data_IF_153633735403
#
_entry.id   IF_153633735403
#
_cell.length_a   1.000
_cell.length_b   1.000
_cell.length_c   1.000
_cell.angle_alpha   90.00
_cell.angle_beta   90.00
_cell.angle_gamma   90.00
#
_symmetry.space_group_name_H-M   'P 1'
#
loop_
_entity.id
_entity.type
_entity.pdbx_description
1 polymer ?
#
# COMPACT_ATOMS: atom_id res chain seq x y z
N UNK A 1 -11.53 -18.82 57.12
CA UNK A 1 -12.03 -20.34 56.83
C UNK A 1 -13.65 -19.93 56.91
N UNK A 2 -14.64 -20.29 55.63
CA UNK A 2 -14.04 -20.68 54.54
C UNK A 2 -15.87 -20.84 53.64
N UNK A 3 -16.53 -19.76 52.42
CA UNK A 3 -17.35 -19.88 51.74
C UNK A 3 -19.08 -20.45 52.12
N UNK A 4 -19.53 -20.22 51.38
CA UNK A 4 -19.62 -19.97 49.84
C UNK A 4 -20.70 -18.87 49.22
N UNK A 5 -19.59 -18.92 48.04
CA UNK A 5 -20.77 -17.40 47.12
C UNK A 5 -21.82 -18.16 46.47
N UNK A 6 -22.67 -17.51 46.37
CA UNK A 6 -24.11 -18.16 44.92
C UNK A 6 -24.95 -16.71 44.70
N UNK A 7 -24.66 -16.14 43.69
CA UNK A 7 -25.62 -15.13 43.22
C UNK A 7 -24.67 -13.69 42.64
N UNK A 8 -24.62 -14.16 41.48
CA UNK A 8 -24.99 -12.38 40.62
C UNK A 8 -25.42 -12.74 38.81
N UNK A 9 -26.57 -13.63 38.89
CA UNK A 9 -26.79 -13.69 37.60
C UNK A 9 -26.61 -12.53 36.21
N UNK A 10 -25.71 -12.63 35.61
CA UNK A 10 -25.56 -11.67 33.91
C UNK A 10 -26.74 -11.00 33.80
N UNK A 11 -26.52 -9.69 33.98
CA UNK A 11 -27.15 -8.62 32.77
C UNK A 11 -26.28 -8.38 32.01
N UNK A 12 -26.08 -8.67 30.85
CA UNK A 12 -25.64 -8.49 29.64
C UNK A 12 -26.77 -7.61 29.04
N UNK A 13 -26.88 -6.08 29.43
CA UNK A 13 -27.44 -5.25 28.58
C UNK A 13 -26.46 -5.38 27.44
N UNK A 14 -26.80 -6.26 26.26
CA UNK A 14 -26.84 -5.81 24.93
C UNK A 14 -27.71 -4.67 24.82
N UNK A 15 -27.36 -3.42 24.42
CA UNK A 15 -27.83 -2.13 23.61
C UNK A 15 -28.17 -2.67 22.61
N UNK A 16 -29.66 -2.34 21.84
CA UNK A 16 -30.27 -2.84 20.90
C UNK A 16 -29.73 -2.63 19.82
N UNK A 17 -29.07 -3.30 18.81
CA UNK A 17 -28.07 -3.00 17.28
C UNK A 17 -29.37 -2.08 16.50
N UNK A 18 -29.65 -0.49 16.87
CA UNK A 18 -30.22 -0.39 15.74
C UNK A 18 -29.52 -0.83 14.17
N UNK A 19 -31.24 -0.63 13.61
CA UNK A 19 -30.34 -1.37 12.29
C UNK A 19 -30.71 -0.37 11.70
N UNK A 20 -29.54 0.10 10.97
CA UNK A 20 -28.83 0.90 9.81
C UNK A 20 -30.09 1.30 8.78
N UNK A 21 -30.91 2.28 8.62
CA UNK A 21 -31.60 2.73 7.60
C UNK A 21 -30.99 2.46 5.96
N UNK A 22 -31.32 1.38 4.79
CA UNK A 22 -30.89 1.44 3.76
C UNK A 22 -31.01 2.64 3.14
N UNK A 23 -30.50 3.39 2.18
CA UNK A 23 -30.69 4.08 1.14
C UNK A 23 -30.00 3.99 -0.24
N UNK A 24 -30.91 4.46 -1.32
CA UNK A 24 -30.55 4.26 -2.56
C UNK A 24 -29.34 5.10 -2.85
N UNK A 25 -28.54 4.60 -4.19
CA UNK A 25 -27.50 5.74 -5.01
C UNK A 25 -27.85 6.81 -4.99
N UNK A 26 -28.91 6.95 -5.77
CA UNK A 26 -29.26 8.53 -5.49
C UNK A 26 -29.63 9.43 -4.94
N UNK A 27 -30.38 8.80 -3.57
CA UNK A 27 -30.54 9.50 -2.84
C UNK A 27 -29.10 9.72 -1.86
N UNK A 28 -28.11 8.87 -1.85
CA UNK A 28 -26.42 9.10 -1.38
C UNK A 28 -26.03 9.92 -2.08
N UNK A 29 -26.20 10.50 -3.48
CA UNK A 29 -25.75 11.27 -4.22
C UNK A 29 -26.42 12.80 -4.16
N UNK A 30 -27.45 12.88 -4.04
CA UNK A 30 -28.52 14.09 -3.66
C UNK A 30 -27.87 15.09 -2.35
N UNK A 31 -27.70 14.31 -1.20
CA UNK A 31 -27.62 14.55 -0.27
C UNK A 31 -25.94 15.11 -0.32
N UNK A 32 -25.40 14.35 -1.26
CA UNK A 32 -23.81 14.77 -1.09
C UNK A 32 -23.57 16.20 -2.13
N UNK A 33 -24.57 16.56 -2.90
CA UNK A 33 -24.67 17.41 -4.21
C UNK A 33 -25.44 19.00 -3.36
N UNK A 34 -26.24 18.02 -2.10
CA UNK A 34 -26.59 19.63 -1.66
C UNK A 34 -26.17 20.15 -0.26
N UNK A 35 -24.82 19.19 -0.13
CA UNK A 35 -24.34 19.16 0.98
C UNK A 35 -23.36 20.34 1.41
N UNK A 36 -23.98 21.85 2.27
CA UNK A 36 -23.32 22.45 2.33
C UNK A 36 -21.45 22.65 2.67
N UNK A 37 -21.23 21.66 2.64
CA UNK A 37 -20.22 20.95 2.86
C UNK A 37 -18.57 21.32 1.70
N UNK A 38 -19.34 21.85 0.78
CA UNK A 38 -18.63 22.25 -0.57
C UNK A 38 -17.97 23.26 -0.41
N UNK A 39 -18.48 24.21 0.64
CA UNK A 39 -18.02 25.65 1.22
C UNK A 39 -16.58 25.41 2.00
N UNK A 40 -16.56 24.35 2.97
CA UNK A 40 -15.78 23.91 4.04
C UNK A 40 -14.62 23.51 2.87
N UNK A 41 -14.46 22.33 1.70
CA UNK A 41 -13.81 22.40 1.00
C UNK A 41 -12.59 23.29 0.93
N UNK A 42 -13.38 24.46 0.11
CA UNK A 42 -12.63 25.34 0.13
C UNK A 42 -12.14 26.39 1.05
N UNK A 43 -12.61 26.34 2.42
CA UNK A 43 -12.12 27.71 3.61
C UNK A 43 -10.97 26.14 4.23
N UNK A 44 -10.81 24.93 4.06
CA UNK A 44 -9.85 24.15 4.48
C UNK A 44 -8.60 24.19 3.12
N UNK A 45 -8.99 24.24 1.88
CA UNK A 45 -7.98 24.47 0.73
C UNK A 45 -7.53 26.02 1.08
N UNK A 46 -8.36 27.19 1.49
CA UNK A 46 -8.05 28.30 1.65
C UNK A 46 -7.12 28.57 3.40
N UNK A 47 -7.07 27.50 3.99
CA UNK A 47 -6.93 27.86 5.36
C UNK A 47 -7.09 28.75 6.48
N UNK A 48 -8.53 28.29 5.94
CA UNK A 48 -9.54 29.33 6.90
C UNK A 48 -9.91 28.14 7.95
N UNK A 49 -8.92 28.05 9.28
CA UNK A 49 -9.31 27.55 9.74
C UNK A 49 -9.87 27.60 11.02
N UNK A 50 -10.51 29.10 11.05
CA UNK A 50 -11.56 29.58 11.87
C UNK A 50 -12.61 29.25 11.92
N UNK A 51 -12.96 29.10 10.35
CA UNK A 51 -14.36 29.39 9.90
C UNK A 51 -14.76 27.65 10.14
N UNK A 52 -13.71 26.59 9.90
CA UNK A 52 -13.88 25.49 10.25
C UNK A 52 -14.42 24.71 11.17
N UNK A 53 -13.64 25.19 12.67
CA UNK A 53 -13.48 25.35 13.99
C UNK A 53 -14.94 26.01 14.33
N UNK A 54 -15.52 27.00 13.99
CA UNK A 54 -16.98 27.58 14.26
C UNK A 54 -17.70 26.92 14.02
N UNK A 55 -17.66 25.96 12.87
CA UNK A 55 -18.54 24.84 12.39
C UNK A 55 -18.76 23.42 13.73
N UNK A 56 -17.89 23.42 13.89
CA UNK A 56 -18.06 22.37 15.60
C UNK A 56 -19.34 22.64 16.50
N UNK A 57 -19.94 23.71 16.66
CA UNK A 57 -21.00 23.63 17.75
C UNK A 57 -22.23 23.68 16.77
N UNK A 58 -22.13 23.71 15.63
CA UNK A 58 -23.21 23.51 14.54
C UNK A 58 -23.38 22.43 14.22
N UNK A 59 -22.43 21.03 14.21
CA UNK A 59 -22.63 20.21 14.03
C UNK A 59 -22.64 19.35 15.76
N UNK A 60 -23.71 19.56 16.65
CA UNK A 60 -23.86 18.80 17.92
C UNK A 60 -23.33 17.35 17.98
N UNK A 61 -22.06 17.29 19.01
CA UNK A 61 -22.15 15.72 19.06
C UNK A 61 -23.36 15.11 19.84
N UNK A 62 -24.04 14.70 19.16
CA UNK A 62 -25.19 13.45 20.07
C UNK A 62 -24.51 12.38 20.49
N UNK A 63 -25.55 11.53 21.12
CA UNK A 63 -25.31 9.98 21.37
C UNK A 63 -25.21 9.23 19.98
N UNK A 64 -25.85 9.39 18.81
CA UNK A 64 -25.95 8.86 17.70
C UNK A 64 -26.23 9.95 16.56
N UNK A 65 -26.09 9.40 15.45
CA UNK A 65 -26.36 10.06 14.17
C UNK A 65 -28.02 10.60 14.07
N UNK A 66 -28.66 11.99 14.16
CA UNK A 66 -29.88 12.21 14.15
C UNK A 66 -30.48 11.75 12.89
N UNK A 67 -29.87 12.40 11.86
CA UNK A 67 -30.03 11.68 10.43
C UNK A 67 -29.32 11.60 9.52
N UNK A 68 -29.24 11.00 8.28
CA UNK A 68 -28.39 11.07 6.97
C UNK A 68 -27.25 12.32 6.96
N UNK A 69 -27.88 13.47 6.86
CA UNK A 69 -27.61 14.85 6.65
C UNK A 69 -26.57 14.68 7.37
N UNK A 70 -26.84 14.51 9.42
CA UNK A 70 -26.19 15.05 10.47
C UNK A 70 -24.99 14.09 10.43
N UNK A 71 -24.99 12.99 10.10
CA UNK A 71 -23.74 11.60 9.57
C UNK A 71 -22.84 12.42 8.65
N UNK A 72 -23.44 12.66 7.34
CA UNK A 72 -22.66 13.15 6.57
C UNK A 72 -21.64 14.50 6.81
N UNK A 73 -22.41 15.51 7.99
CA UNK A 73 -21.94 16.58 8.05
C UNK A 73 -20.77 16.57 8.82
N UNK A 74 -21.04 15.25 10.43
CA UNK A 74 -20.20 15.06 10.54
C UNK A 74 -18.99 14.11 10.15
N UNK A 75 -19.21 13.16 9.39
CA UNK A 75 -18.04 12.75 8.61
C UNK A 75 -16.93 13.94 7.97
N UNK A 76 -17.75 15.28 7.03
CA UNK A 76 -16.75 15.40 6.50
C UNK A 76 -16.46 16.76 7.22
N UNK A 77 -16.76 17.37 8.53
CA UNK A 77 -16.41 17.84 9.34
C UNK A 77 -14.89 16.98 10.19
N UNK A 78 -15.09 15.76 10.45
CA UNK A 78 -14.30 15.14 10.84
C UNK A 78 -13.10 15.17 9.89
N UNK A 79 -13.34 15.33 8.18
CA UNK A 79 -12.53 14.95 7.48
C UNK A 79 -11.35 16.34 7.62
N UNK A 80 -12.17 17.55 7.56
CA UNK A 80 -11.74 18.47 7.66
C UNK A 80 -10.91 18.93 8.42
N UNK A 81 -10.73 18.53 9.42
CA UNK A 81 -9.87 18.29 10.65
C UNK A 81 -9.40 18.21 11.03
N UNK A 82 -8.96 16.97 10.12
CA UNK A 82 -7.38 16.31 9.67
C UNK A 82 -6.61 17.01 9.48
N UNK A 83 -6.50 18.28 8.89
CA UNK A 83 -5.64 19.44 8.35
C UNK A 83 -5.31 20.43 9.47
N UNK A 84 -6.64 20.53 10.08
CA UNK A 84 -6.23 21.58 11.17
C UNK A 84 -5.71 21.99 12.30
N UNK A 85 -5.62 23.12 13.02
CA UNK A 85 -4.58 23.20 14.26
C UNK A 85 -5.23 22.14 15.45
N UNK A 86 -4.63 21.63 16.08
CA UNK A 86 -5.33 20.66 17.06
C UNK A 86 -5.46 21.40 18.03
N UNK A 87 -7.09 21.43 18.50
CA UNK A 87 -7.47 21.86 19.42
C UNK A 87 -8.21 21.21 20.52
N UNK A 88 -8.46 21.54 22.10
CA UNK A 88 -9.17 20.69 23.22
C UNK A 88 -10.81 20.29 22.36
N UNK A 89 -11.34 21.67 21.54
CA UNK A 89 -12.71 21.64 21.29
C UNK A 89 -12.59 20.24 20.50
N UNK A 90 -11.69 20.77 19.60
CA UNK A 90 -11.97 19.78 18.43
C UNK A 90 -11.33 18.17 18.36
N UNK A 91 -10.71 17.86 19.73
CA UNK A 91 -10.06 17.24 20.40
C UNK A 91 -11.40 16.06 20.89
N UNK A 92 -12.40 16.64 21.89
CA UNK A 92 -13.62 15.98 22.36
C UNK A 92 -14.71 16.58 21.72
N UNK A 93 -14.85 17.05 20.63
CA UNK A 93 -16.16 16.57 19.64
C UNK A 93 -15.64 15.35 18.45
N UNK A 94 -14.32 14.83 18.13
CA UNK A 94 -13.80 13.77 17.78
C UNK A 94 -13.86 12.69 18.83
N UNK A 95 -13.77 12.80 19.69
CA UNK A 95 -13.62 11.76 20.24
C UNK A 95 -14.90 11.28 20.66
N UNK A 96 -16.46 11.93 20.68
CA UNK A 96 -17.81 11.92 20.80
C UNK A 96 -18.13 11.22 19.39
N UNK A 97 -18.02 11.89 18.51
CA UNK A 97 -18.40 11.37 16.95
C UNK A 97 -17.96 10.11 16.80
N UNK A 98 -16.75 9.46 17.11
CA UNK A 98 -15.75 8.48 17.24
C UNK A 98 -16.05 7.24 17.87
N UNK A 99 -17.56 7.35 18.76
CA UNK A 99 -18.48 6.66 19.01
C UNK A 99 -19.77 6.47 18.28
N UNK A 100 -19.93 7.38 17.27
CA UNK A 100 -21.09 6.86 17.38
C UNK A 100 -21.78 5.42 16.23
N UNK A 101 -22.57 4.98 16.30
CA UNK A 101 -22.66 4.15 15.38
C UNK A 101 -23.19 4.61 14.15
N UNK A 102 -22.90 3.30 12.98
CA UNK A 102 -23.87 3.87 11.74
C UNK A 102 -25.26 3.55 11.58
N UNK A 103 -25.92 4.68 11.39
CA UNK A 103 -26.72 5.35 10.77
C UNK A 103 -27.45 5.01 9.59
N UNK A 104 -27.18 4.79 8.39
CA UNK A 104 -27.39 4.80 7.16
C UNK A 104 -26.68 3.98 6.71
N UNK A 105 -27.16 2.87 5.81
CA UNK A 105 -25.99 2.33 4.63
C UNK A 105 -26.64 2.06 3.17
N UNK A 106 -25.85 1.66 2.28
CA UNK A 106 -25.93 1.89 0.74
C UNK A 106 -25.81 0.01 0.50
N UNK A 107 -26.14 -0.62 -0.28
CA UNK A 107 -26.05 -1.53 -0.94
C UNK A 107 -24.86 -1.13 -1.88
N UNK A 108 -23.62 -1.58 -1.81
CA UNK A 108 -22.83 -1.50 -3.10
C UNK A 108 -23.19 -2.95 -3.67
N UNK A 109 -22.78 -3.37 -5.64
CA UNK A 109 -23.25 -4.31 -5.91
C UNK A 109 -21.85 -4.88 -5.66
N UNK A 110 -21.60 -6.05 -5.31
CA UNK A 110 -20.39 -6.77 -5.70
C UNK A 110 -20.57 -8.38 -6.07
N UNK A 111 -20.17 -8.65 -6.82
CA UNK A 111 -20.17 -10.33 -7.71
C UNK A 111 -21.67 -10.31 -7.98
N UNK A 112 -22.41 -9.43 -8.11
CA UNK A 112 -24.07 -10.15 -8.20
C UNK A 112 -24.85 -9.50 -6.90
N UNK A 113 -24.28 -9.52 -5.57
CA UNK A 113 -24.69 -9.45 -4.68
C UNK A 113 -24.65 -7.54 -3.70
N UNK A 114 -25.80 -7.29 -2.96
CA UNK A 114 -25.49 -5.97 -2.42
C UNK A 114 -25.38 -6.24 -1.04
N UNK A 115 -23.43 -5.65 -0.81
CA UNK A 115 -23.08 -5.50 0.45
C UNK A 115 -23.41 -4.53 0.90
N UNK A 116 -24.22 -4.35 2.20
CA UNK A 116 -24.30 -2.96 2.56
C UNK A 116 -23.33 -2.27 3.79
N UNK A 117 -22.88 -1.33 3.05
CA UNK A 117 -21.61 -0.39 3.06
C UNK A 117 -21.96 0.98 4.24
N UNK A 118 -21.49 1.23 5.10
CA UNK A 118 -21.60 2.70 5.35
C UNK A 118 -21.67 3.48 4.24
N UNK A 119 -22.94 4.39 4.70
CA UNK A 119 -23.50 5.42 3.37
C UNK A 119 -22.29 6.62 3.82
N UNK A 120 -22.40 7.01 5.37
CA UNK A 120 -20.98 8.16 5.72
C UNK A 120 -20.51 7.64 6.85
N UNK A 121 -19.30 6.87 6.97
CA UNK A 121 -18.86 6.62 8.39
C UNK A 121 -18.34 7.31 9.08
N UNK A 122 -19.05 8.41 9.59
CA UNK A 122 -18.63 9.35 10.84
C UNK A 122 -17.74 9.38 11.50
N UNK A 123 -18.22 8.39 12.56
CA UNK A 123 -17.69 7.65 13.47
C UNK A 123 -15.65 6.87 13.22
N UNK A 124 -16.05 6.45 11.91
CA UNK A 124 -14.53 6.10 11.21
C UNK A 124 -14.04 7.32 10.80
N UNK A 125 -14.33 8.42 10.46
CA UNK A 125 -13.54 9.57 10.21
C UNK A 125 -13.28 10.10 10.98
N UNK A 126 -14.07 10.16 12.34
CA UNK A 126 -13.43 10.74 13.17
C UNK A 126 -12.04 9.98 14.28
N UNK A 127 -12.36 8.73 14.38
CA UNK A 127 -11.02 7.71 14.42
C UNK A 127 -9.94 7.78 13.67
N UNK A 128 -10.22 8.11 12.97
CA UNK A 128 -8.92 8.30 11.89
C UNK A 128 -8.25 9.64 11.70
N UNK A 129 -9.07 10.93 12.01
CA UNK A 129 -8.77 12.07 12.08
C UNK A 129 -7.98 12.27 13.52
N UNK A 130 -8.85 11.61 14.71
CA UNK A 130 -7.76 11.28 16.16
C UNK A 130 -6.20 10.47 15.80
N UNK A 131 -6.09 9.61 15.39
CA UNK A 131 -5.07 8.87 14.89
C UNK A 131 -4.03 10.11 14.45
N UNK A 132 -4.48 10.58 13.32
CA UNK A 132 -3.38 11.92 12.50
C UNK A 132 -3.11 12.69 13.79
N UNK A 133 -4.28 13.38 14.57
CA UNK A 133 -3.81 14.18 15.54
C UNK A 133 -2.79 13.70 16.46
N UNK A 134 -3.48 12.55 16.96
CA UNK A 134 -1.87 11.71 18.35
C UNK A 134 -0.50 11.85 17.30
N UNK A 135 -0.57 11.26 15.57
CA UNK A 135 0.51 11.53 15.35
C UNK A 135 1.86 12.47 15.19
N UNK A 136 0.57 13.94 15.00
CA UNK A 136 0.97 15.11 14.58
C UNK A 136 1.61 15.37 16.47
N UNK A 137 1.08 15.29 17.41
CA UNK A 137 1.20 15.87 18.54
C UNK A 137 3.20 14.68 18.91
N UNK A 138 2.97 13.18 19.02
CA UNK A 138 4.20 12.67 18.56
C UNK A 138 5.25 13.27 18.29
N UNK A 139 5.23 13.18 16.57
CA UNK A 139 5.66 14.25 15.89
C UNK A 139 6.78 15.39 16.55
N UNK A 140 6.04 16.66 16.90
CA UNK A 140 6.35 17.79 17.46
C UNK A 140 6.89 17.57 18.82
N UNK A 141 6.42 16.31 19.94
CA UNK A 141 7.21 15.47 21.22
C UNK A 141 8.61 15.46 20.71
N UNK A 142 8.26 14.48 19.56
CA UNK A 142 9.99 13.81 19.01
C UNK A 142 11.15 15.12 18.27
N UNK A 143 10.11 15.80 17.54
CA UNK A 143 10.82 16.89 17.67
C UNK A 143 11.68 17.79 18.44
N UNK A 144 10.80 18.15 19.61
CA UNK A 144 11.33 18.70 21.03
C UNK A 144 12.61 18.21 21.55
N UNK A 145 12.09 16.70 21.39
CA UNK A 145 13.07 16.11 22.29
C UNK A 145 14.07 15.90 21.53
N UNK A 146 14.53 15.85 20.29
CA UNK A 146 15.65 16.02 19.58
C UNK A 146 16.82 17.17 19.71
N UNK A 147 15.54 18.08 19.88
CA UNK A 147 16.31 19.44 19.93
C UNK A 147 17.11 20.08 21.03
N UNK A 148 16.34 19.41 22.26
CA UNK A 148 16.45 19.27 23.60
C UNK A 148 17.57 18.95 23.99
N UNK A 149 18.22 18.11 23.20
CA UNK A 149 19.07 16.60 23.32
C UNK A 149 18.48 15.63 24.65
N UNK A 150 17.21 16.11 25.00
CA UNK A 150 16.33 14.61 25.88
C UNK A 150 16.09 13.51 25.44
N UNK A 151 15.66 12.95 26.40
CA UNK A 151 15.19 11.19 26.37
C UNK A 151 14.10 10.93 25.46
N UNK A 152 13.68 10.63 24.64
CA UNK A 152 12.81 10.73 23.43
C UNK A 152 11.36 10.06 24.43
N UNK A 153 10.00 10.64 24.34
CA UNK A 153 9.38 10.16 24.71
C UNK A 153 8.92 8.86 24.65
N UNK A 154 7.99 7.75 25.01
CA UNK A 154 7.55 7.03 24.34
C UNK A 154 6.32 7.44 23.21
N UNK A 155 7.08 6.41 22.02
CA UNK A 155 5.52 6.49 21.30
C UNK A 155 5.50 4.95 20.42
N UNK A 156 4.29 5.00 19.80
CA UNK A 156 4.37 3.51 18.68
C UNK A 156 4.42 4.01 17.68
N UNK A 157 5.39 2.44 16.76
CA UNK A 157 5.45 2.98 15.79
C UNK A 157 4.64 2.70 14.99
N UNK A 158 3.48 3.65 14.46
CA UNK A 158 2.67 3.27 13.45
C UNK A 158 2.88 4.40 12.39
N UNK A 159 2.26 3.88 11.49
CA UNK A 159 2.01 4.49 9.42
C UNK A 159 1.94 6.16 10.14
N UNK A 160 0.85 6.36 10.32
CA UNK A 160 0.37 7.85 10.64
C UNK A 160 1.54 8.53 11.51
N UNK A 161 2.52 8.01 12.14
CA UNK A 161 3.41 9.42 12.84
C UNK A 161 4.23 9.36 11.50
N UNK A 162 4.90 7.77 11.17
CA UNK A 162 5.67 7.68 10.07
C UNK A 162 5.70 8.84 8.94
N UNK A 163 4.54 9.37 8.41
CA UNK A 163 4.20 10.09 7.34
C UNK A 163 3.77 11.55 8.27
N UNK A 164 4.03 11.78 9.52
CA UNK A 164 4.84 13.20 10.32
C UNK A 164 5.88 13.26 10.18
N UNK A 165 6.90 12.22 9.72
CA UNK A 165 8.45 12.39 10.17
C UNK A 165 8.89 13.20 8.87
N UNK A 166 10.20 13.95 9.22
CA UNK A 166 10.69 14.94 8.22
C UNK A 166 11.87 13.78 7.93
N UNK A 167 12.52 13.86 6.98
CA UNK A 167 13.77 12.92 6.67
C UNK A 167 14.99 13.34 7.35
N UNK A 168 15.40 14.45 7.83
CA UNK A 168 16.00 14.37 9.02
C UNK A 168 15.90 14.21 10.43
N UNK A 169 14.71 13.91 10.97
CA UNK A 169 14.22 13.81 12.39
C UNK A 169 14.26 11.94 12.43
N UNK A 170 13.74 11.58 10.88
CA UNK A 170 14.21 10.26 10.90
C UNK A 170 15.36 9.46 10.79
N UNK A 171 16.24 10.51 10.22
CA UNK A 171 17.59 10.19 10.30
C UNK A 171 18.33 10.30 12.01
N UNK A 172 17.64 11.26 12.58
CA UNK A 172 18.16 11.37 14.13
C UNK A 172 17.71 10.30 15.11
N UNK A 173 16.64 9.73 14.38
CA UNK A 173 16.10 8.63 15.00
C UNK A 173 16.57 7.32 15.02
N UNK A 174 17.47 7.46 14.01
CA UNK A 174 17.78 5.74 13.51
C UNK A 174 18.24 4.67 14.54
N UNK A 175 19.39 5.37 15.37
CA UNK A 175 19.60 4.29 16.28
C UNK A 175 18.91 4.23 17.78
N UNK A 176 17.85 5.28 17.76
CA UNK A 176 17.12 5.21 19.03
C UNK A 176 15.64 4.66 18.64
N UNK A 177 15.73 3.79 17.64
CA UNK A 177 14.49 3.38 17.34
C UNK A 177 14.43 1.77 18.34
N UNK A 178 13.28 1.38 18.64
CA UNK A 178 13.54 0.08 19.40
C UNK A 178 13.44 -1.41 18.28
N UNK A 179 14.08 -1.94 18.36
CA UNK A 179 13.83 -3.07 17.56
C UNK A 179 13.34 -4.47 18.18
N UNK A 180 12.09 -4.95 17.26
CA UNK A 180 12.28 -4.88 15.73
C UNK A 180 11.49 -4.06 15.44
N UNK A 181 11.66 -3.41 14.13
CA UNK A 181 11.35 -2.07 13.48
C UNK A 181 9.44 -2.86 12.70
N UNK A 182 9.00 -1.98 12.24
CA UNK A 182 7.76 -2.81 11.68
C UNK A 182 8.51 -2.27 10.15
N UNK A 183 8.30 -3.00 9.19
CA UNK A 183 8.34 -3.38 7.90
C UNK A 183 8.20 -1.98 7.00
N UNK A 184 7.45 -0.74 6.92
CA UNK A 184 7.17 0.66 6.94
C UNK A 184 7.89 1.16 7.41
N UNK A 185 8.76 1.08 8.48
CA UNK A 185 9.62 2.08 9.41
C UNK A 185 10.88 1.47 9.05
N UNK A 186 11.48 0.14 8.53
CA UNK A 186 12.46 -0.32 8.51
C UNK A 186 12.73 0.62 6.76
N UNK A 187 11.90 0.78 6.13
CA UNK A 187 11.78 0.81 4.54
C UNK A 187 12.24 2.56 4.53
N UNK A 188 11.72 3.09 5.49
CA UNK A 188 11.55 4.28 5.74
C UNK A 188 13.20 4.70 6.30
N UNK A 189 13.43 4.39 7.17
CA UNK A 189 14.79 4.45 7.64
C UNK A 189 15.66 4.02 6.39
N UNK A 190 15.73 2.84 5.60
CA UNK A 190 16.61 2.59 4.53
C UNK A 190 16.34 3.60 3.02
N UNK A 191 15.55 3.94 3.30
CA UNK A 191 15.72 5.35 1.99
C UNK A 191 16.37 6.41 2.77
N UNK A 192 16.66 6.81 4.14
CA UNK A 192 17.08 8.02 4.50
C UNK A 192 18.59 7.83 4.70
N UNK A 193 19.24 6.35 5.23
CA UNK A 193 20.06 6.33 5.40
C UNK A 193 20.52 4.75 4.24
N UNK A 194 20.40 4.54 3.15
CA UNK A 194 20.78 3.68 2.36
C UNK A 194 22.69 2.90 2.64
N UNK A 195 22.52 1.92 3.39
CA UNK A 195 23.46 0.62 3.72
C UNK A 195 22.71 -0.78 4.15
N UNK A 196 23.75 -1.43 3.92
CA UNK A 196 23.81 -2.81 4.22
C UNK A 196 23.08 -3.27 5.67
N UNK A 197 23.20 -2.49 6.97
CA UNK A 197 22.51 -2.78 7.91
C UNK A 197 20.84 -2.90 7.66
N UNK A 198 20.58 -1.50 7.25
CA UNK A 198 19.20 -0.80 6.65
C UNK A 198 18.23 -1.93 5.97
N UNK A 199 19.21 -2.26 5.34
CA UNK A 199 18.97 -3.04 4.23
C UNK A 199 18.55 -4.79 5.04
N UNK A 200 19.17 -5.46 5.61
CA UNK A 200 18.90 -6.44 6.40
C UNK A 200 17.80 -5.98 7.34
N UNK A 201 17.80 -4.62 8.13
CA UNK A 201 16.41 -4.54 8.94
C UNK A 201 15.34 -4.87 8.22
N UNK A 202 15.21 -4.17 7.06
CA UNK A 202 14.05 -4.40 5.93
C UNK A 202 13.45 -5.62 5.43
N UNK A 203 14.65 -5.90 5.19
CA UNK A 203 14.37 -7.81 4.91
C UNK A 203 13.99 -8.31 5.69
N UNK A 204 14.48 -8.84 7.13
CA UNK A 204 14.39 -9.08 7.98
C UNK A 204 12.69 -9.02 8.85
N UNK A 205 12.43 -7.44 8.84
CA UNK A 205 10.82 -6.84 8.88
C UNK A 205 9.83 -7.57 7.22
N UNK A 206 10.22 -7.83 6.50
CA UNK A 206 9.28 -8.66 5.24
C UNK A 206 9.24 -10.00 5.58
N UNK A 207 10.47 -10.65 5.77
CA UNK A 207 9.88 -11.69 6.44
C UNK A 207 9.61 -12.34 7.49
N UNK A 208 9.05 -11.44 8.59
CA UNK A 208 8.07 -11.91 9.40
C UNK A 208 6.87 -12.62 9.03
N UNK A 209 6.26 -13.32 9.81
CA UNK A 209 4.87 -14.31 9.17
C UNK A 209 3.96 -13.21 9.88
N UNK A 210 4.22 -12.58 11.52
CA UNK A 210 3.00 -11.78 11.56
C UNK A 210 2.50 -10.32 11.29
N UNK A 211 3.52 -10.00 10.27
CA UNK A 211 3.03 -8.73 9.65
C UNK A 211 2.65 -9.10 8.08
N UNK A 212 1.33 -8.87 7.72
CA UNK A 212 0.88 -8.98 6.46
C UNK A 212 2.04 -8.48 5.10
N UNK A 213 2.62 -9.09 4.85
CA UNK A 213 3.48 -8.73 3.55
C UNK A 213 2.87 -8.00 2.88
N UNK A 214 3.45 -6.99 2.06
CA UNK A 214 2.54 -6.05 1.48
C UNK A 214 3.34 -6.36 -0.01
N UNK A 215 2.95 -7.22 -1.26
CA UNK A 215 4.09 -6.55 -2.60
C UNK A 215 3.86 -5.12 -2.75
N UNK A 216 3.01 -4.73 -2.46
CA UNK A 216 3.56 -3.31 -3.17
C UNK A 216 4.87 -2.82 -2.23
N UNK A 217 4.69 -3.06 -0.78
CA UNK A 217 5.82 -2.48 -0.54
C UNK A 217 7.22 -3.40 -0.59
N UNK A 218 7.33 -4.69 -0.97
CA UNK A 218 8.01 -5.23 -1.66
C UNK A 218 8.86 -4.86 -2.66
N UNK A 219 8.52 -4.39 -3.71
CA UNK A 219 8.33 -3.94 -5.13
C UNK A 219 8.80 -2.52 -4.84
N UNK A 220 8.53 -1.64 -3.80
CA UNK A 220 9.04 0.01 -3.62
C UNK A 220 10.19 -0.24 -3.17
N UNK A 221 10.77 -1.00 -2.28
CA UNK A 221 12.23 -1.31 -1.84
C UNK A 221 12.68 -2.29 -2.32
N UNK A 222 12.70 -2.93 -3.25
CA UNK A 222 13.56 -3.49 -4.38
C UNK A 222 13.98 -1.99 -5.24
N UNK A 223 12.58 -1.25 -5.97
CA UNK A 223 12.57 -0.62 -6.85
C UNK A 223 13.93 0.74 -5.99
N UNK A 224 13.88 1.42 -4.67
CA UNK A 224 14.43 1.82 -4.06
C UNK A 224 15.84 1.41 -4.18
N UNK A 225 16.42 0.44 -3.30
CA UNK A 225 17.85 -0.16 -3.77
C UNK A 225 18.46 0.05 -4.89
N UNK A 226 17.75 -1.09 -5.94
CA UNK A 226 17.61 -0.10 -7.58
C UNK A 226 18.60 1.20 -7.93
N UNK A 227 17.39 1.88 -7.10
CA UNK A 227 18.13 3.65 -7.68
C UNK A 227 18.93 4.23 -6.76
N UNK A 228 19.22 3.31 -5.94
CA UNK A 228 21.13 3.99 -5.42
C UNK A 228 21.97 3.57 -5.93
N UNK A 229 21.98 2.50 -7.33
CA UNK A 229 22.97 2.68 -7.59
C UNK A 229 24.27 1.35 -6.80
N UNK A 230 23.69 1.42 -5.64
CA UNK A 230 24.82 0.70 -4.58
C UNK A 230 25.36 -0.78 -5.14
N UNK A 231 26.49 -0.92 -5.08
CA UNK A 231 26.87 -2.24 -5.28
C UNK A 231 26.31 -3.63 -4.48
N UNK A 232 26.78 -3.26 -3.03
CA UNK A 232 26.56 -3.99 -2.01
C UNK A 232 24.96 -4.36 -2.02
N UNK A 233 24.41 -2.87 -1.39
CA UNK A 233 22.85 -3.33 -1.75
C UNK A 233 22.05 -4.29 -2.47
N UNK A 234 22.39 -4.29 -4.12
CA UNK A 234 21.95 -4.73 -5.09
C UNK A 234 22.29 -6.25 -4.52
N UNK A 235 23.57 -6.43 -4.35
CA UNK A 235 23.81 -7.86 -4.24
C UNK A 235 23.70 -8.32 -3.06
N UNK A 236 23.24 -7.98 -2.05
CA UNK A 236 22.86 -8.60 -0.66
C UNK A 236 20.85 -8.54 -1.01
N UNK A 237 20.43 -7.88 -2.00
CA UNK A 237 18.91 -7.83 -2.19
C UNK A 237 18.53 -9.33 -3.22
N UNK A 238 19.35 -9.07 -3.99
CA UNK A 238 20.12 -10.63 -5.07
C UNK A 238 19.40 -11.44 -4.62
N UNK A 239 20.36 -11.74 -3.79
CA UNK A 239 20.65 -12.55 -2.90
C UNK A 239 19.85 -13.26 -1.72
N UNK A 240 18.96 -12.28 -1.38
CA UNK A 240 17.71 -12.56 -0.42
C UNK A 240 16.94 -12.79 -1.85
N UNK A 241 16.39 -12.23 -2.62
CA UNK A 241 15.43 -12.58 -3.64
C UNK A 241 15.55 -14.14 -3.74
N UNK A 242 17.07 -14.34 -4.39
CA UNK A 242 16.90 -15.69 -4.33
C UNK A 242 16.10 -17.35 -3.00
N UNK A 243 16.48 -16.64 -1.95
CA UNK A 243 16.32 -17.18 -0.68
C UNK A 243 14.67 -17.12 -0.77
N UNK A 244 14.06 -16.11 -0.89
CA UNK A 244 12.61 -15.80 -1.02
C UNK A 244 11.66 -15.33 -1.96
N UNK A 245 10.58 -16.72 -2.48
CA UNK A 245 9.87 -16.72 -3.25
C UNK A 245 9.15 -15.12 -3.43
N UNK A 246 8.94 -14.44 -2.61
CA UNK A 246 7.46 -13.47 -2.25
C UNK A 246 8.36 -12.17 -2.24
N UNK A 247 9.60 -12.31 -2.53
CA UNK A 247 10.57 -11.57 -2.50
C UNK A 247 11.13 -11.35 -4.04
N UNK A 248 11.65 -12.53 -4.13
CA UNK A 248 11.56 -12.52 -5.91
C UNK A 248 10.99 -12.42 -6.84
N UNK A 249 9.71 -12.19 -6.65
CA UNK A 249 8.82 -11.66 -7.71
C UNK A 249 8.37 -10.30 -7.39
N UNK A 250 8.74 -9.53 -6.72
CA UNK A 250 8.91 -8.13 -6.20
C UNK A 250 10.57 -7.56 -6.87
N UNK A 251 11.43 -8.62 -6.89
CA UNK A 251 12.68 -8.45 -7.43
C UNK A 251 12.55 -8.25 -8.97
N UNK A 252 12.03 -9.18 -9.38
CA UNK A 252 12.03 -9.12 -11.01
C UNK A 252 11.23 -7.87 -11.53
N UNK A 253 10.05 -7.73 -10.81
CA UNK A 253 9.10 -6.83 -11.22
C UNK A 253 9.96 -5.17 -11.29
N UNK A 254 10.87 -5.28 -10.04
CA UNK A 254 11.80 -3.92 -9.90
C UNK A 254 12.86 -4.27 -10.55
N UNK A 255 13.65 -5.29 -11.28
CA UNK A 255 14.47 -4.89 -12.25
C UNK A 255 14.26 -4.62 -13.62
N UNK A 256 12.57 -5.20 -13.82
CA UNK A 256 12.32 -4.69 -15.28
C UNK A 256 11.84 -3.35 -15.52
N UNK A 257 11.99 -2.00 -14.17
CA UNK A 257 11.83 -1.26 -14.81
C UNK A 257 13.01 -0.63 -14.74
N UNK A 258 13.84 -0.84 -14.36
CA UNK A 258 15.08 -0.31 -13.88
C UNK A 258 16.27 -0.69 -15.42
N UNK A 259 16.49 0.39 -15.76
CA UNK A 259 17.23 0.49 -17.11
C UNK A 259 19.25 0.18 -17.36
N UNK A 260 19.66 -0.13 -15.41
CA UNK A 260 21.02 -0.48 -15.72
C UNK A 260 20.99 -1.52 -16.07
N UNK A 261 22.75 -1.51 -16.69
CA UNK A 261 23.30 -3.42 -17.11
C UNK A 261 23.52 -3.95 -15.84
N UNK A 262 23.34 -3.94 -14.80
CA UNK A 262 23.33 -4.79 -13.53
C UNK A 262 22.15 -5.66 -13.50
N UNK A 263 21.10 -5.10 -13.66
CA UNK A 263 19.80 -5.45 -13.57
C UNK A 263 19.22 -6.46 -14.83
N UNK A 264 20.20 -5.84 -16.05
CA UNK A 264 19.75 -6.97 -17.27
C UNK A 264 20.31 -7.90 -17.34
N UNK A 265 21.83 -8.36 -16.85
CA UNK A 265 22.85 -9.08 -16.32
C UNK A 265 22.16 -10.14 -15.16
N UNK A 266 21.71 -9.54 -14.26
CA UNK A 266 20.76 -10.27 -13.03
C UNK A 266 19.49 -10.60 -14.09
N UNK A 267 18.22 -10.36 -14.45
CA UNK A 267 17.15 -10.61 -15.10
C UNK A 267 17.64 -12.04 -16.12
N UNK A 268 19.07 -11.75 -17.02
CA UNK A 268 19.35 -13.06 -17.82
C UNK A 268 20.10 -13.97 -17.16
N UNK A 269 20.84 -14.00 -15.91
CA UNK A 269 20.97 -15.07 -14.92
C UNK A 269 19.75 -16.18 -14.64
N UNK A 270 18.27 -14.85 -14.13
CA UNK A 270 17.26 -15.56 -14.05
C UNK A 270 16.41 -16.85 -14.72
N UNK A 271 17.08 -16.43 -15.93
CA UNK A 271 16.36 -17.03 -17.75
C UNK A 271 16.38 -18.62 -17.59
N UNK A 272 17.39 -19.11 -16.75
CA UNK A 272 17.41 -20.66 -16.79
C UNK A 272 17.09 -21.39 -15.28
N UNK A 273 16.63 -20.55 -15.08
CA UNK A 273 15.71 -20.65 -13.69
C UNK A 273 14.20 -21.47 -13.94
N UNK A 274 13.65 -22.54 -13.22
CA UNK A 274 12.50 -23.36 -13.72
C UNK A 274 11.40 -22.79 -13.27
N UNK A 275 11.20 -22.12 -12.10
CA UNK A 275 9.99 -21.34 -11.71
C UNK A 275 10.27 -19.86 -12.23
N UNK A 276 10.55 -19.14 -12.39
CA UNK A 276 10.99 -17.97 -12.59
C UNK A 276 11.31 -17.62 -13.98
N UNK A 277 12.13 -18.04 -14.20
CA UNK A 277 12.46 -18.12 -16.08
C UNK A 277 11.26 -17.43 -16.80
N UNK A 278 11.00 -17.72 -17.10
CA UNK A 278 9.80 -17.11 -17.79
C UNK A 278 9.52 -15.44 -17.30
N UNK A 279 8.86 -15.43 -16.05
CA UNK A 279 9.22 -13.91 -15.54
C UNK A 279 10.59 -13.09 -15.82
N UNK A 280 11.48 -13.76 -15.62
CA UNK A 280 12.95 -13.24 -16.41
C UNK A 280 12.65 -12.60 -17.42
N UNK A 281 12.08 -13.60 -18.39
CA UNK A 281 12.13 -13.40 -19.57
C UNK A 281 11.49 -12.35 -20.03
N UNK A 282 9.73 -12.28 -19.66
CA UNK A 282 8.93 -11.48 -19.68
C UNK A 282 9.34 -9.75 -19.23
N UNK A 283 10.58 -9.96 -18.30
CA UNK A 283 10.52 -8.59 -17.68
C UNK A 283 12.07 -7.98 -18.92
N UNK A 284 12.51 -8.85 -18.84
CA UNK A 284 13.82 -8.35 -20.49
C UNK A 284 12.45 -7.98 -21.77
N UNK A 285 11.96 -8.37 -21.99
CA UNK A 285 10.86 -8.02 -23.23
C UNK A 285 10.10 -6.85 -23.12
N UNK A 286 9.99 -6.33 -21.71
CA UNK A 286 9.51 -4.80 -21.58
C UNK A 286 10.31 -4.46 -21.81
N UNK A 287 11.77 -4.44 -21.64
CA UNK A 287 13.08 -3.34 -22.42
C UNK A 287 13.60 -3.78 -23.52
N UNK A 288 13.77 -2.60 -23.77
CA UNK A 288 14.19 -2.09 -25.36
C UNK A 288 15.93 -2.83 -25.72
N UNK A 289 16.37 -3.20 -24.38
CA UNK A 289 17.72 -3.73 -24.81
C UNK A 289 17.66 -5.11 -24.41
N UNK A 290 17.01 -5.71 -23.53
CA UNK A 290 16.67 -6.79 -23.19
C UNK A 290 15.54 -7.56 -24.83
N UNK A 291 14.58 -6.73 -25.37
CA UNK A 291 14.02 -6.98 -26.13
C UNK A 291 14.94 -7.35 -27.63
N UNK A 292 15.67 -6.77 -27.30
CA UNK A 292 17.14 -7.07 -28.57
C UNK A 292 18.16 -8.54 -28.51
N UNK A 293 18.35 -8.77 -27.06
CA UNK A 293 18.90 -9.63 -26.26
C UNK A 293 17.68 -10.99 -26.90
N UNK A 294 16.54 -10.79 -26.89
CA UNK A 294 15.81 -12.05 -26.85
C UNK A 294 15.86 -12.18 -28.31
N UNK A 295 15.62 -11.16 -29.09
CA UNK A 295 15.67 -11.77 -30.77
C UNK A 295 17.03 -12.20 -30.69
N UNK A 296 18.20 -11.55 -30.22
CA UNK A 296 19.40 -12.55 -30.43
C UNK A 296 19.43 -14.31 -29.81
N UNK A 297 18.67 -13.98 -29.30
CA UNK A 297 18.66 -15.85 -28.55
C UNK A 297 18.16 -16.30 -29.57
N UNK A 298 17.34 -16.11 -30.41
CA UNK A 298 16.19 -16.56 -31.48
C UNK A 298 17.03 -16.82 -32.39
N UNK A 299 17.96 -16.73 -32.93
CA UNK A 299 18.70 -16.85 -34.01
C UNK A 299 19.84 -17.58 -33.58
N UNK A 300 20.30 -17.86 -32.23
CA UNK A 300 21.18 -18.69 -31.75
C UNK A 300 20.86 -20.12 -31.85
N UNK A 301 21.77 -20.97 -32.63
CA UNK A 301 21.82 -22.72 -32.65
C UNK A 301 22.05 -23.11 -31.62
N UNK A 302 20.72 -24.05 -31.03
CA UNK A 302 21.40 -24.87 -29.99
C UNK A 302 20.35 -24.61 -28.93
N UNK A 303 19.66 -23.25 -28.95
CA UNK A 303 18.71 -22.98 -27.59
C UNK A 303 17.75 -24.13 -27.28
N UNK A 304 18.00 -24.48 -26.07
CA UNK A 304 16.95 -25.76 -25.31
C UNK A 304 15.48 -25.22 -25.86
N UNK A 305 14.62 -26.64 -26.49
CA UNK A 305 13.45 -26.38 -26.69
C UNK A 305 12.30 -25.33 -25.72
N UNK A 306 12.84 -26.28 -24.74
CA UNK A 306 11.62 -24.83 -23.27
C UNK A 306 12.43 -23.43 -23.27
N UNK A 307 13.20 -23.44 -23.53
CA UNK A 307 14.03 -21.64 -23.21
C UNK A 307 13.31 -20.99 -24.79
N UNK A 308 13.64 -21.52 -25.96
CA UNK A 308 13.10 -21.46 -26.92
C UNK A 308 11.58 -21.21 -26.97
N UNK A 309 11.00 -22.03 -26.07
CA UNK A 309 9.63 -21.73 -26.11
C UNK A 309 9.04 -20.93 -25.30
N UNK A 310 9.70 -20.74 -24.32
CA UNK A 310 9.24 -19.74 -23.04
C UNK A 310 9.97 -18.00 -23.99
N UNK A 311 11.12 -18.13 -24.79
CA UNK A 311 11.35 -16.29 -25.40
C UNK A 311 10.51 -15.96 -26.37
N UNK A 312 9.98 -17.44 -27.25
CA UNK A 312 8.45 -16.79 -28.03
C UNK A 312 7.56 -16.54 -27.42
N UNK A 313 6.95 -17.11 -26.11
CA UNK A 313 6.18 -16.56 -25.74
C UNK A 313 5.91 -15.64 -25.04
N UNK A 314 7.51 -15.09 -24.40
CA UNK A 314 7.77 -13.80 -24.01
C UNK A 314 7.71 -12.16 -24.74
N UNK A 315 8.23 -12.62 -26.51
CA UNK A 315 7.89 -12.04 -27.34
C UNK A 315 6.36 -11.85 -28.36
N UNK A 316 5.42 -12.82 -27.36
CA UNK A 316 4.23 -12.98 -28.12
C UNK A 316 3.84 -11.72 -27.58
N UNK A 317 3.63 -12.05 -25.92
CA UNK A 317 3.03 -11.13 -25.04
C UNK A 317 3.98 -9.26 -25.43
N UNK A 318 4.11 -8.91 -26.05
CA UNK A 318 5.24 -8.05 -26.60
C UNK A 318 4.63 -7.56 -27.52
N UNK A 319 3.78 -7.97 -28.16
CA UNK A 319 3.15 -7.62 -29.88
C UNK A 319 4.36 -8.19 -31.05
N UNK A 320 5.15 -8.91 -31.05
CA UNK A 320 6.02 -8.93 -31.59
C UNK A 320 5.45 -9.97 -32.90
N UNK A 321 4.25 -9.42 -33.60
CA UNK A 321 3.47 -10.47 -34.01
C UNK A 321 4.33 -10.80 -35.50
N UNK A 322 4.87 -9.74 -36.28
CA UNK A 322 5.67 -9.89 -37.12
C UNK A 322 7.13 -10.48 -37.39
N UNK A 323 7.78 -10.92 -36.00
CA UNK A 323 9.12 -11.51 -36.03
C UNK A 323 8.80 -12.91 -35.59
N UNK A 324 7.07 -13.39 -34.92
CA UNK A 324 7.05 -14.92 -34.80
C UNK A 324 6.79 -15.06 -36.14
N UNK A 325 5.79 -14.58 -36.94
CA UNK A 325 5.58 -14.95 -38.61
C UNK A 325 6.73 -15.16 -38.96
N UNK A 326 7.69 -14.81 -39.34
CA UNK A 326 9.11 -14.91 -39.73
C UNK A 326 9.75 -16.08 -39.30
N UNK A 327 10.56 -15.93 -37.79
CA UNK A 327 10.33 -17.05 -36.96
C UNK A 327 10.02 -18.27 -37.77
N UNK A 328 8.89 -18.47 -37.39
CA UNK A 328 7.82 -19.55 -38.36
C UNK A 328 7.86 -19.79 -39.51
N UNK A 329 8.29 -19.20 -40.56
CA UNK A 329 8.60 -19.39 -41.94
C UNK A 329 9.99 -20.18 -42.21
N UNK A 330 10.88 -19.06 -41.42
CA UNK A 330 12.40 -19.46 -40.99
C UNK A 330 12.53 -20.98 -40.64
N UNK A 331 11.80 -21.51 -39.31
CA UNK A 331 12.13 -22.46 -38.70
C UNK A 331 11.39 -23.51 -38.72
N UNK A 332 10.29 -23.45 -39.38
CA UNK A 332 9.04 -24.72 -39.55
C UNK A 332 9.69 -25.93 -39.85
N UNK A 333 10.30 -26.42 -40.36
CA UNK A 333 10.95 -27.46 -40.99
C UNK A 333 11.56 -28.16 -39.37
N UNK A 334 12.12 -27.43 -38.75
CA UNK A 334 13.01 -27.93 -37.46
C UNK A 334 12.51 -27.70 -36.45
N UNK A 335 11.15 -27.10 -35.98
CA UNK A 335 10.51 -27.14 -34.89
C UNK A 335 9.14 -26.88 -35.45
N UNK A 336 8.32 -27.86 -36.28
CA UNK A 336 6.59 -27.93 -36.40
C UNK A 336 6.29 -28.31 -35.47
N UNK A 337 6.03 -28.61 -34.32
CA UNK A 337 5.22 -28.56 -33.56
C UNK A 337 5.21 -27.09 -32.43
N UNK A 338 6.49 -26.64 -32.71
CA UNK A 338 6.67 -25.56 -31.85
C UNK A 338 5.97 -24.09 -32.58
N UNK A 339 6.41 -24.18 -33.87
CA UNK A 339 5.57 -23.61 -35.26
C UNK A 339 3.98 -23.67 -35.02
N UNK A 340 3.64 -24.56 -35.11
CA UNK A 340 1.82 -25.05 -34.78
C UNK A 340 1.40 -24.20 -33.62
N UNK A 341 2.26 -24.31 -32.82
CA UNK A 341 1.63 -23.33 -30.98
C UNK A 341 2.00 -21.90 -31.50
N UNK A 342 3.19 -21.62 -31.90
CA UNK A 342 3.19 -19.82 -32.37
C UNK A 342 2.04 -19.41 -33.17
N UNK A 343 1.65 -20.23 -34.14
CA UNK A 343 0.73 -19.48 -35.39
C UNK A 343 -0.83 -19.50 -34.32
N UNK A 344 -0.87 -20.44 -33.55
CA UNK A 344 -2.29 -20.55 -32.73
C UNK A 344 -1.97 -19.41 -31.46
N UNK A 345 -1.65 -18.96 -31.21
CA UNK A 345 -0.81 -18.17 -30.09
C UNK A 345 -1.46 -16.55 -30.86
N UNK A 346 -0.76 -16.69 -32.17
CA UNK A 346 -0.81 -15.38 -33.06
C UNK A 346 -2.49 -15.45 -33.30
N UNK A 347 -3.38 -16.76 -33.58
CA UNK A 347 -4.91 -16.24 -34.21
C UNK A 347 -4.32 -16.91 -35.63
N UNK A 348 -3.20 -17.87 -36.29
CA UNK A 348 -3.61 -17.70 -37.22
C UNK A 348 -3.62 -19.30 -37.33
#
# INVERSE_FOLDING_TARGET
MSWPAALAVGLCLAAPAAQAATMTVERLNALRAASPLLTWQVNVAAGDWETVLAAIPAVEPTAAPRDASHELAAEQLALALRQAPITAMGRQWLAQVAQWPVLTRVALPDAGRGIPVPAFPAGAAARATLRVWQAREAAARIQQGLDQGAVLPDFELTPQLLAQLTTEQLRALRDRLPRPLPADWALALLRVVPDVDRLSDWLAAEMRADERASASRRVAGCRFVLSTGQAALFDQLAEAALAHDGLRAAWLQALAADTGARSRAALQNEVSDTRYGLDALRALARRPDGRRWLLEQLEEPGLPRMQLRRVLIALAEQDESAVLRDWVQSRRQQHAELAEEVLAWLGD
#
